data_IF_521777963055
#
_entry.id   IF_521777963055
#
_cell.length_a   1.000
_cell.length_b   1.000
_cell.length_c   1.000
_cell.angle_alpha   90.00
_cell.angle_beta   90.00
_cell.angle_gamma   90.00
#
_symmetry.space_group_name_H-M   'P 1'
#
loop_
_entity.id
_entity.type
_entity.pdbx_description
1 polymer ?
#
# COMPACT_ATOMS: atom_id res chain seq x y z
N UNK A 1 65.03 2.35 30.22
CA UNK A 1 63.49 3.35 30.47
C UNK A 1 63.03 3.54 29.19
N UNK A 2 62.43 2.37 27.97
CA UNK A 2 62.12 2.98 26.70
C UNK A 2 60.40 2.15 26.03
N UNK A 3 59.81 1.84 27.26
CA UNK A 3 58.84 1.47 26.83
C UNK A 3 57.37 1.48 27.33
N UNK A 4 57.72 2.47 28.31
CA UNK A 4 55.81 3.20 28.98
C UNK A 4 55.76 4.12 28.47
N UNK A 5 56.20 4.94 27.57
CA UNK A 5 55.93 6.34 26.45
C UNK A 5 55.25 5.93 25.21
N UNK A 6 55.27 4.44 24.89
CA UNK A 6 54.45 3.93 23.19
C UNK A 6 53.10 3.39 24.23
N UNK A 7 53.05 3.05 25.48
CA UNK A 7 51.34 2.39 25.68
C UNK A 7 50.43 3.85 25.89
N UNK A 8 51.14 4.54 26.38
CA UNK A 8 50.21 5.55 26.37
C UNK A 8 49.45 6.41 25.71
N UNK A 9 50.69 6.56 24.42
CA UNK A 9 49.86 7.17 23.01
C UNK A 9 48.65 6.41 22.16
N UNK A 10 48.93 4.77 22.72
CA UNK A 10 48.07 3.87 22.08
C UNK A 10 46.69 3.81 22.67
N UNK A 11 46.29 4.31 24.11
CA UNK A 11 45.63 4.22 24.87
C UNK A 11 44.66 5.76 24.83
N UNK A 12 45.25 6.91 24.06
CA UNK A 12 44.71 8.02 24.26
C UNK A 12 44.19 8.50 22.61
N UNK A 13 44.57 7.39 21.43
CA UNK A 13 43.87 7.41 20.62
C UNK A 13 42.58 6.41 20.04
N UNK A 14 42.66 5.84 21.40
CA UNK A 14 41.02 4.77 21.45
C UNK A 14 40.13 5.36 21.52
N UNK A 15 40.01 6.97 22.14
CA UNK A 15 38.82 7.42 22.70
C UNK A 15 38.44 8.77 21.86
N UNK A 16 38.82 9.04 20.66
CA UNK A 16 38.25 10.04 19.91
C UNK A 16 38.00 9.29 18.16
N UNK A 17 36.85 9.56 17.61
CA UNK A 17 35.88 8.91 16.61
C UNK A 17 34.56 7.55 17.00
N UNK A 18 33.77 7.46 18.28
CA UNK A 18 32.75 7.18 17.93
C UNK A 18 32.48 8.22 17.82
N UNK A 19 31.76 8.92 16.29
CA UNK A 19 30.85 9.70 15.79
C UNK A 19 29.77 8.96 16.04
N UNK A 20 28.64 9.39 16.75
CA UNK A 20 26.96 8.57 16.47
C UNK A 20 26.88 8.69 15.31
N UNK A 21 26.87 7.63 14.60
CA UNK A 21 26.01 7.63 13.12
C UNK A 21 24.86 7.93 13.53
N UNK A 22 24.24 9.27 13.23
CA UNK A 22 23.21 10.20 13.11
C UNK A 22 22.42 9.05 12.32
N UNK A 23 21.90 8.35 12.69
CA UNK A 23 20.77 7.44 11.76
C UNK A 23 20.19 8.57 10.56
N UNK A 24 20.88 8.70 9.74
CA UNK A 24 19.85 10.08 9.14
C UNK A 24 18.22 9.19 8.91
N UNK A 25 17.43 9.81 8.80
CA UNK A 25 16.42 9.28 9.55
C UNK A 25 15.96 9.09 8.17
N UNK A 26 15.24 7.03 7.65
CA UNK A 26 14.68 6.82 6.55
C UNK A 26 14.31 8.13 5.46
N UNK A 27 14.70 7.58 4.63
CA UNK A 27 14.02 9.01 3.35
C UNK A 27 12.49 8.57 3.28
N UNK A 28 11.41 9.49 3.64
CA UNK A 28 10.48 9.02 3.82
C UNK A 28 9.74 8.83 2.22
N UNK A 29 10.14 8.39 1.33
CA UNK A 29 10.22 8.01 0.38
C UNK A 29 11.41 7.00 -0.94
N UNK A 30 10.86 6.53 -1.54
CA UNK A 30 12.37 5.71 -2.86
C UNK A 30 11.69 5.82 -4.05
N UNK A 31 12.92 6.07 -4.97
CA UNK A 31 12.57 5.59 -6.25
C UNK A 31 11.37 4.60 -6.62
N UNK A 32 10.60 5.08 -6.99
CA UNK A 32 9.11 4.11 -7.66
C UNK A 32 9.77 3.15 -8.71
N UNK A 33 9.13 1.96 -9.06
CA UNK A 33 9.55 0.92 -9.71
C UNK A 33 8.28 0.80 -10.79
N UNK A 34 8.45 0.69 -11.37
CA UNK A 34 7.31 0.76 -13.21
C UNK A 34 6.09 0.12 -12.51
N UNK A 35 5.75 -0.57 -11.79
CA UNK A 35 4.57 -1.13 -11.32
C UNK A 35 3.97 -0.54 -10.41
N UNK A 36 4.74 0.43 -9.94
CA UNK A 36 4.45 1.62 -9.01
C UNK A 36 3.94 2.58 -9.39
N UNK A 37 3.90 2.92 -10.89
CA UNK A 37 3.62 3.68 -11.52
C UNK A 37 2.33 3.35 -12.28
N UNK A 38 2.10 2.08 -12.89
CA UNK A 38 1.20 1.69 -14.09
C UNK A 38 -0.31 1.87 -12.93
N UNK A 39 -1.10 2.54 -13.55
CA UNK A 39 -2.54 2.34 -12.80
C UNK A 39 -3.03 4.01 -12.47
N UNK A 40 -4.45 4.51 -12.01
CA UNK A 40 -5.09 6.17 -12.05
C UNK A 40 -4.66 6.25 -11.36
N UNK A 41 -4.53 7.88 -11.51
CA UNK A 41 -3.97 8.59 -10.49
C UNK A 41 -4.85 10.25 -10.05
N UNK A 42 -4.86 11.01 -9.57
CA UNK A 42 -5.30 12.02 -9.12
C UNK A 42 -4.50 13.25 -8.33
N UNK A 43 -4.52 14.11 -9.26
CA UNK A 43 -3.06 15.11 -8.77
C UNK A 43 -4.21 15.94 -7.38
N UNK A 44 -3.16 15.90 -6.44
CA UNK A 44 -3.54 16.23 -5.39
C UNK A 44 -2.83 17.44 -4.58
N UNK A 45 -3.39 18.24 -4.00
CA UNK A 45 -2.58 19.64 -3.39
C UNK A 45 -1.37 19.10 -2.14
N UNK A 46 0.12 19.91 -3.03
CA UNK A 46 1.16 19.48 -2.72
C UNK A 46 1.54 20.30 -1.65
N UNK A 47 1.16 21.57 -1.69
CA UNK A 47 1.63 22.69 -0.83
C UNK A 47 0.19 23.36 -0.38
N UNK A 48 -0.03 24.07 1.03
CA UNK A 48 -1.18 24.99 1.19
C UNK A 48 -1.10 26.10 0.46
N UNK A 49 0.18 26.31 -0.22
CA UNK A 49 -1.04 27.82 -1.05
C UNK A 49 -0.11 27.67 -2.34
N UNK A 50 -1.03 26.77 -2.95
CA UNK A 50 -0.47 26.19 -4.46
C UNK A 50 -0.19 27.08 -5.56
N UNK A 51 -1.02 28.42 -5.32
CA UNK A 51 -1.26 29.72 -6.60
C UNK A 51 -0.24 30.72 -6.57
N UNK A 52 0.80 30.83 -5.54
CA UNK A 52 1.65 31.37 -5.18
C UNK A 52 3.18 30.84 -5.81
N UNK A 53 3.11 29.09 -5.81
CA UNK A 53 4.48 29.14 -6.13
C UNK A 53 4.25 28.37 -7.18
N UNK A 54 5.11 28.78 -8.80
CA UNK A 54 5.08 28.15 -9.50
C UNK A 54 5.61 27.05 -10.11
N UNK A 55 6.58 26.24 -9.01
CA UNK A 55 6.86 25.10 -8.93
C UNK A 55 5.92 24.24 -8.13
N UNK A 56 4.22 24.09 -7.84
CA UNK A 56 3.60 23.63 -7.03
C UNK A 56 2.34 23.97 -8.13
N UNK A 57 2.38 25.18 -8.54
CA UNK A 57 0.53 25.63 -9.58
C UNK A 57 0.58 25.21 -10.83
N UNK A 58 -0.30 23.74 -11.05
CA UNK A 58 -1.27 23.26 -11.83
C UNK A 58 -1.24 24.32 -13.19
N UNK A 59 -1.30 25.11 -12.82
CA UNK A 59 -1.98 26.43 -13.84
C UNK A 59 -3.61 26.46 -13.84
N UNK A 60 -3.97 26.77 -15.16
CA UNK A 60 -5.47 27.13 -15.19
C UNK A 60 -6.65 25.95 -15.38
N UNK A 61 -5.88 24.64 -15.11
CA UNK A 61 -6.44 23.48 -15.03
C UNK A 61 -6.32 22.91 -13.57
N UNK A 62 -6.17 23.18 -12.53
CA UNK A 62 -5.95 22.83 -11.47
C UNK A 62 -6.40 21.34 -11.01
N UNK A 63 -7.56 20.60 -11.47
CA UNK A 63 -7.52 19.31 -11.27
C UNK A 63 -7.53 18.20 -12.29
N UNK A 64 -6.23 17.31 -12.17
CA UNK A 64 -5.66 16.66 -13.35
C UNK A 64 -6.25 15.07 -12.68
N UNK A 65 -6.26 14.39 -13.07
CA UNK A 65 -6.12 12.74 -13.45
C UNK A 65 -5.22 12.44 -14.68
N UNK A 66 -4.82 10.84 -14.22
CA UNK A 66 -3.58 10.40 -15.26
C UNK A 66 -3.89 8.89 -15.15
N UNK A 67 -3.57 8.15 -16.10
CA UNK A 67 -3.62 6.90 -16.39
C UNK A 67 -2.41 6.46 -17.04
N UNK A 68 -1.86 5.28 -16.20
CA UNK A 68 -0.48 4.62 -16.79
C UNK A 68 -0.34 3.66 -17.36
N UNK A 69 -0.59 3.63 -18.54
CA UNK A 69 -1.08 1.83 -18.98
C UNK A 69 0.81 1.07 -18.99
N UNK A 70 0.02 -0.35 -19.01
CA UNK A 70 1.87 -1.42 -18.77
C UNK A 70 2.31 -1.05 -20.31
N UNK A 71 1.35 -0.90 -21.47
CA UNK A 71 1.66 -0.59 -22.98
C UNK A 71 2.86 0.45 -22.72
N UNK A 72 2.52 1.25 -22.49
CA UNK A 72 3.62 2.86 -22.51
C UNK A 72 2.85 4.09 -22.88
N UNK A 73 1.50 3.62 -22.59
CA UNK A 73 0.17 4.85 -23.05
C UNK A 73 0.19 5.72 -21.74
N UNK A 74 0.24 6.93 -21.98
CA UNK A 74 -0.74 7.87 -20.79
C UNK A 74 -1.35 8.67 -21.22
N UNK A 75 -2.56 8.83 -20.42
CA UNK A 75 -4.09 9.93 -20.90
C UNK A 75 -3.94 10.48 -19.67
N UNK A 76 -4.07 11.78 -20.01
CA UNK A 76 -4.31 13.13 -18.79
C UNK A 76 -5.47 13.37 -19.31
N UNK A 77 -6.17 13.96 -18.06
CA UNK A 77 -7.76 15.04 -17.97
C UNK A 77 -7.05 15.61 -17.20
N UNK A 78 -7.32 17.34 -17.59
CA UNK A 78 -7.32 18.54 -17.30
C UNK A 78 -8.87 18.90 -17.26
N UNK A 79 -8.83 19.71 -15.58
CA UNK A 79 -10.13 20.59 -15.91
C UNK A 79 -9.75 21.84 -14.46
N UNK A 80 -10.66 22.48 -14.68
CA UNK A 80 -10.85 24.01 -14.07
C UNK A 80 -12.23 23.91 -13.38
N UNK A 81 -13.04 22.69 -13.56
CA UNK A 81 -14.45 22.30 -12.56
C UNK A 81 -13.72 21.55 -11.37
N UNK A 82 -14.24 22.28 -10.25
CA UNK A 82 -13.45 21.56 -8.93
C UNK A 82 -14.67 20.20 -8.81
N UNK A 83 -15.62 20.33 -9.04
CA UNK A 83 -16.68 18.67 -8.62
C UNK A 83 -17.01 18.17 -9.31
N UNK A 84 -16.10 18.33 -10.94
CA UNK A 84 -15.75 17.07 -12.02
C UNK A 84 -15.12 16.20 -11.24
N UNK A 85 -15.85 15.13 -10.68
CA UNK A 85 -14.64 13.83 -10.78
C UNK A 85 -14.52 12.80 -11.72
N UNK A 86 -13.24 12.74 -12.42
CA UNK A 86 -12.41 11.88 -13.62
C UNK A 86 -12.91 10.41 -13.04
N UNK A 87 -13.65 9.60 -13.95
CA UNK A 87 -13.08 7.93 -13.47
C UNK A 87 -11.65 7.52 -14.03
N UNK A 88 -11.40 6.00 -13.88
CA UNK A 88 -10.79 5.38 -14.82
C UNK A 88 -12.04 4.65 -16.04
N UNK A 89 -12.27 4.65 -16.39
CA UNK A 89 -13.63 4.55 -17.47
C UNK A 89 -14.06 5.89 -18.90
N UNK A 90 -13.50 6.92 -18.03
CA UNK A 90 -13.17 8.24 -19.01
C UNK A 90 -11.95 8.20 -19.64
N UNK A 91 -10.74 7.95 -18.62
CA UNK A 91 -9.35 8.19 -19.00
C UNK A 91 -9.06 6.32 -20.02
N UNK A 92 -9.99 5.18 -19.70
CA UNK A 92 -9.57 4.42 -20.51
C UNK A 92 -10.54 4.31 -21.88
N UNK A 93 -11.51 5.13 -21.55
CA UNK A 93 -12.06 5.74 -23.05
C UNK A 93 -11.43 6.55 -24.12
N UNK A 94 -10.68 7.46 -23.31
CA UNK A 94 -9.97 8.34 -23.77
C UNK A 94 -8.71 7.54 -25.01
N UNK A 95 -8.55 6.30 -23.87
CA UNK A 95 -7.23 5.21 -24.46
C UNK A 95 -7.57 4.90 -25.68
N UNK A 96 -9.15 4.16 -26.08
CA UNK A 96 -9.90 3.66 -26.79
C UNK A 96 -10.36 4.31 -28.22
N UNK A 97 -11.25 5.64 -27.73
CA UNK A 97 -11.61 6.39 -28.79
C UNK A 97 -11.33 7.32 -29.24
N UNK A 98 -10.02 8.13 -28.84
CA UNK A 98 -9.06 8.98 -29.08
C UNK A 98 -7.38 8.38 -28.89
N UNK A 99 -6.91 7.78 -29.91
CA UNK A 99 -5.40 7.03 -29.16
C UNK A 99 -4.67 8.59 -29.76
N UNK A 100 -5.13 8.99 -30.85
CA UNK A 100 -3.79 10.45 -31.31
C UNK A 100 -3.97 11.03 -30.12
N UNK A 101 -5.10 11.07 -29.29
CA UNK A 101 -4.63 12.30 -28.25
C UNK A 101 -3.80 11.76 -26.80
N UNK A 102 -3.13 10.31 -26.78
CA UNK A 102 -2.50 9.41 -25.97
C UNK A 102 -1.10 9.52 -26.11
N UNK A 103 -0.41 10.56 -25.18
CA UNK A 103 0.93 10.41 -24.85
C UNK A 103 1.73 9.49 -24.72
N UNK A 104 2.96 9.03 -25.20
CA UNK A 104 3.45 7.81 -25.02
C UNK A 104 4.65 8.28 -23.64
N UNK A 105 5.01 7.20 -23.15
CA UNK A 105 5.62 7.42 -21.64
C UNK A 105 7.00 6.02 -22.11
N UNK A 106 7.93 6.39 -21.19
CA UNK A 106 9.15 5.48 -21.11
C UNK A 106 9.38 5.55 -19.48
N UNK A 107 9.72 4.20 -19.08
CA UNK A 107 10.18 4.36 -17.45
C UNK A 107 11.50 3.56 -16.78
N UNK A 108 12.62 4.49 -16.82
CA UNK A 108 13.64 3.76 -16.47
C UNK A 108 14.47 4.80 -14.84
N UNK A 109 14.95 3.27 -14.19
CA UNK A 109 15.71 4.17 -13.07
C UNK A 109 14.93 4.86 -11.98
N UNK A 110 13.50 4.57 -12.14
CA UNK A 110 12.71 6.00 -11.57
C UNK A 110 12.47 7.28 -11.88
N UNK A 111 12.58 7.05 -12.97
CA UNK A 111 12.33 8.36 -14.16
C UNK A 111 11.89 7.97 -15.46
N UNK A 112 10.62 8.96 -15.75
CA UNK A 112 9.13 9.10 -16.90
C UNK A 112 9.59 9.62 -17.35
N UNK A 113 9.53 9.35 -19.23
CA UNK A 113 10.30 10.26 -20.02
C UNK A 113 8.97 10.03 -20.62
N UNK A 114 7.82 11.21 -20.45
CA UNK A 114 7.14 11.57 -21.50
C UNK A 114 6.75 11.84 -22.86
N UNK A 115 6.14 11.85 -23.63
CA UNK A 115 6.85 12.53 -25.19
C UNK A 115 5.32 12.30 -25.43
N UNK A 116 4.79 13.76 -25.73
CA UNK A 116 3.54 14.28 -25.76
C UNK A 116 3.42 14.14 -27.61
N UNK A 117 2.02 13.80 -28.03
CA UNK A 117 1.53 13.86 -29.58
C UNK A 117 1.60 15.55 -30.49
N UNK A 118 2.19 15.67 -31.11
CA UNK A 118 2.56 16.68 -32.05
C UNK A 118 4.27 17.67 -32.46
N UNK A 119 3.47 17.84 -33.41
CA UNK A 119 5.43 18.79 -34.18
C UNK A 119 5.56 19.45 -32.69
N UNK A 120 5.50 20.20 -31.93
CA UNK A 120 5.61 20.94 -31.09
C UNK A 120 5.50 20.42 -29.82
N UNK A 121 5.51 19.41 -29.37
CA UNK A 121 5.89 19.08 -27.81
C UNK A 121 6.59 18.39 -27.34
N UNK A 122 7.48 19.19 -26.49
CA UNK A 122 8.78 18.53 -26.05
C UNK A 122 9.00 17.69 -25.03
N UNK A 123 9.91 17.00 -25.04
CA UNK A 123 9.30 15.26 -24.12
C UNK A 123 10.16 16.16 -22.79
N UNK A 124 8.94 15.51 -22.18
CA UNK A 124 9.00 15.89 -20.78
C UNK A 124 10.01 14.84 -19.53
N UNK A 125 10.94 15.16 -18.87
CA UNK A 125 11.25 13.99 -18.06
C UNK A 125 11.27 14.15 -16.46
N UNK A 126 10.51 13.18 -15.88
CA UNK A 126 10.02 13.18 -14.55
C UNK A 126 11.14 12.22 -13.65
N UNK A 127 11.63 12.95 -12.55
CA UNK A 127 11.65 11.77 -11.42
C UNK A 127 10.22 11.41 -10.52
N UNK A 128 10.25 10.18 -10.94
CA UNK A 128 9.27 9.72 -9.73
C UNK A 128 9.75 9.01 -8.56
N UNK A 129 9.22 9.78 -7.04
CA UNK A 129 9.01 8.85 -5.85
C UNK A 129 8.00 8.41 -5.27
N UNK A 130 7.89 7.08 -4.91
CA UNK A 130 6.81 6.57 -4.10
C UNK A 130 7.15 6.88 -2.21
N UNK A 131 6.13 7.73 -2.15
CA UNK A 131 6.10 7.51 -0.37
C UNK A 131 6.19 6.29 0.31
N UNK A 132 6.56 5.78 0.95
CA UNK A 132 6.86 4.60 1.92
C UNK A 132 6.23 4.68 3.08
N UNK A 133 5.88 5.89 3.74
CA UNK A 133 5.37 6.10 4.87
C UNK A 133 4.79 7.07 5.13
N UNK A 134 3.41 7.16 5.83
CA UNK A 134 2.95 8.37 6.30
C UNK A 134 3.54 9.41 6.65
N UNK A 135 3.72 10.68 6.02
CA UNK A 135 4.23 11.67 6.60
C UNK A 135 3.33 12.92 6.41
N UNK A 136 2.97 14.03 7.24
CA UNK A 136 2.69 14.99 7.36
C UNK A 136 3.24 16.35 6.71
N UNK A 137 3.37 17.43 5.77
CA UNK A 137 4.58 18.31 5.89
C UNK A 137 3.91 19.65 5.80
N UNK A 138 3.61 20.41 6.64
CA UNK A 138 2.61 21.77 6.98
C UNK A 138 1.28 21.34 6.88
N UNK A 139 0.80 21.47 6.18
CA UNK A 139 -0.70 20.94 5.96
C UNK A 139 -1.40 20.03 4.98
N UNK A 140 -0.20 19.39 4.32
CA UNK A 140 -0.37 18.06 3.62
C UNK A 140 -0.10 16.93 3.90
N UNK A 141 -0.79 16.14 4.01
CA UNK A 141 -0.67 14.64 3.98
C UNK A 141 -0.39 13.65 2.78
N UNK A 142 1.12 13.00 2.99
CA UNK A 142 1.38 11.82 2.09
C UNK A 142 0.88 10.28 2.74
N UNK A 143 0.52 10.07 1.99
CA UNK A 143 0.15 8.46 2.37
C UNK A 143 1.05 7.46 1.48
N UNK A 144 1.07 6.27 2.09
CA UNK A 144 1.84 5.32 1.57
C UNK A 144 1.54 5.00 0.27
N UNK A 145 2.33 4.82 -0.52
CA UNK A 145 2.11 4.97 -2.38
C UNK A 145 1.63 5.97 -3.21
N UNK A 146 1.34 6.84 -2.72
CA UNK A 146 1.45 8.41 -3.37
C UNK A 146 2.82 8.55 -4.07
N UNK A 147 2.67 9.06 -5.16
CA UNK A 147 3.84 9.72 -5.99
C UNK A 147 3.82 10.98 -5.71
N UNK A 148 5.60 11.17 -5.67
CA UNK A 148 5.85 12.30 -5.76
C UNK A 148 6.52 12.35 -7.31
N UNK A 149 6.04 13.28 -7.99
CA UNK A 149 6.57 13.40 -9.54
C UNK A 149 7.53 15.08 -9.65
N UNK A 150 8.69 15.06 -10.04
CA UNK A 150 9.61 16.34 -10.35
C UNK A 150 9.92 16.33 -11.63
N UNK A 151 9.45 17.25 -12.06
CA UNK A 151 9.76 18.18 -13.45
C UNK A 151 11.52 18.44 -13.86
N UNK A 152 12.04 17.42 -14.30
CA UNK A 152 13.02 18.18 -14.94
C UNK A 152 13.38 19.10 -15.99
N UNK A 153 13.87 20.45 -15.47
CA UNK A 153 14.19 21.46 -16.39
C UNK A 153 15.83 22.12 -17.21
N UNK A 154 16.24 20.88 -17.21
CA UNK A 154 18.07 20.86 -17.56
C UNK A 154 18.79 20.66 -15.90
N UNK A 155 18.54 19.64 -15.28
CA UNK A 155 19.16 19.44 -13.97
C UNK A 155 18.85 20.70 -12.98
N UNK A 156 17.29 20.74 -13.10
CA UNK A 156 16.87 21.52 -12.18
C UNK A 156 15.41 21.19 -12.21
N UNK A 157 14.59 20.86 -11.10
CA UNK A 157 13.51 20.71 -10.65
C UNK A 157 12.78 21.99 -10.95
N UNK A 158 11.63 21.99 -11.35
CA UNK A 158 11.11 23.06 -12.04
C UNK A 158 9.58 22.99 -11.90
N UNK A 159 8.95 21.91 -11.80
CA UNK A 159 7.56 21.68 -11.35
C UNK A 159 7.69 20.37 -10.50
N UNK A 160 6.46 20.18 -9.45
CA UNK A 160 6.30 18.63 -8.61
C UNK A 160 4.62 18.74 -8.97
N UNK A 161 4.51 17.24 -9.19
CA UNK A 161 3.31 16.61 -8.81
C UNK A 161 3.27 16.17 -7.59
N UNK A 162 2.21 15.64 -7.20
CA UNK A 162 1.43 14.71 -5.91
C UNK A 162 0.38 14.00 -6.31
N UNK A 163 0.41 12.96 -6.95
CA UNK A 163 -0.78 12.11 -7.54
C UNK A 163 -0.75 10.80 -6.49
N UNK A 164 -1.83 10.74 -5.97
CA UNK A 164 -2.87 9.44 -5.24
C UNK A 164 -3.06 9.35 -6.46
N UNK A 165 -3.22 7.68 -5.95
CA UNK A 165 -4.29 6.52 -6.69
C UNK A 165 -5.64 6.32 -6.52
N UNK A 166 -6.19 5.97 -7.70
CA UNK A 166 -7.37 6.11 -8.05
C UNK A 166 -7.74 4.61 -7.80
N UNK A 167 -8.39 4.26 -6.78
CA UNK A 167 -8.75 2.91 -6.40
C UNK A 167 -10.11 2.74 -6.75
N UNK A 168 -10.07 1.44 -7.83
CA UNK A 168 -11.29 0.43 -8.15
C UNK A 168 -12.79 0.54 -7.54
N UNK A 169 -12.60 0.72 -6.42
CA UNK A 169 -13.45 0.04 -5.45
C UNK A 169 -14.99 0.23 -5.64
N UNK A 170 -15.26 1.74 -6.49
CA UNK A 170 -16.31 2.16 -6.74
C UNK A 170 -17.04 2.26 -7.43
N UNK A 171 -16.42 1.61 -8.60
CA UNK A 171 -16.86 1.35 -10.55
C UNK A 171 -17.15 -0.10 -10.82
N UNK A 172 -16.30 -1.19 -10.29
CA UNK A 172 -16.07 -2.53 -10.59
C UNK A 172 -17.63 -3.45 -10.40
N UNK A 173 -18.52 -3.02 -10.00
CA UNK A 173 -19.59 -3.84 -9.40
C UNK A 173 -20.31 -4.24 -10.90
N UNK A 174 -20.63 -3.55 -11.81
CA UNK A 174 -21.83 -3.74 -12.89
C UNK A 174 -21.00 -4.30 -14.17
N UNK A 175 -19.95 -4.34 -14.57
CA UNK A 175 -19.57 -5.34 -15.66
C UNK A 175 -18.80 -6.58 -15.65
N UNK A 176 -19.09 -7.34 -16.08
CA UNK A 176 -18.44 -8.59 -16.49
C UNK A 176 -17.07 -8.57 -17.11
N UNK A 177 -15.99 -9.54 -16.38
CA UNK A 177 -14.93 -10.11 -16.42
C UNK A 177 -13.78 -9.28 -15.14
N UNK A 178 -14.62 -8.51 -14.16
CA UNK A 178 -13.82 -8.32 -13.45
C UNK A 178 -13.97 -9.52 -12.32
N UNK A 179 -12.43 -9.72 -11.87
CA UNK A 179 -12.17 -10.66 -11.04
C UNK A 179 -12.89 -10.39 -9.56
N UNK A 180 -13.34 -9.82 -9.26
CA UNK A 180 -13.86 -8.98 -8.24
C UNK A 180 -15.26 -9.75 -8.31
N UNK A 181 -15.77 -10.69 -7.76
CA UNK A 181 -17.70 -11.93 -7.70
C UNK A 181 -18.25 -10.59 -6.45
N UNK A 182 -17.58 -10.85 -5.25
CA UNK A 182 -18.56 -10.26 -4.59
C UNK A 182 -19.37 -8.83 -4.67
N UNK A 183 -20.67 -8.23 -4.04
CA UNK A 183 -21.24 -7.24 -4.12
C UNK A 183 -21.41 -6.48 -3.17
N UNK A 184 -21.09 -5.21 -3.05
CA UNK A 184 -21.19 -4.71 -2.00
C UNK A 184 -22.61 -4.69 -0.74
N UNK A 185 -22.25 -4.68 0.59
CA UNK A 185 -23.03 -5.07 1.61
C UNK A 185 -23.10 -3.84 2.37
N UNK A 186 -24.15 -3.55 3.02
CA UNK A 186 -24.40 -2.96 4.15
C UNK A 186 -23.63 -3.51 5.41
N UNK A 187 -22.89 -2.43 6.22
CA UNK A 187 -22.49 -3.31 7.56
C UNK A 187 -23.49 -2.55 8.43
N UNK A 188 -23.37 -3.24 9.67
CA UNK A 188 -23.63 -2.88 10.95
C UNK A 188 -24.03 -1.83 11.98
N UNK A 189 -22.94 -1.22 11.73
CA UNK A 189 -22.69 0.37 11.44
C UNK A 189 -23.53 1.13 10.75
N UNK A 190 -23.67 0.87 9.68
CA UNK A 190 -24.63 1.24 8.83
C UNK A 190 -23.53 1.97 7.62
N UNK A 191 -22.26 1.75 7.28
CA UNK A 191 -21.41 2.14 6.69
C UNK A 191 -21.33 1.09 5.89
N UNK A 192 -20.78 0.87 4.53
CA UNK A 192 -20.30 0.23 3.28
C UNK A 192 -19.46 -0.72 3.15
N UNK A 193 -19.51 -2.35 2.98
CA UNK A 193 -18.19 -3.01 3.00
C UNK A 193 -18.39 -3.02 1.45
N UNK A 194 -17.04 -2.74 1.01
CA UNK A 194 -16.91 -2.64 -0.49
C UNK A 194 -16.80 -4.71 -1.25
N UNK A 195 -16.96 -5.05 -2.32
CA UNK A 195 -16.90 -6.10 -3.28
C UNK A 195 -15.26 -6.54 -2.74
N UNK A 196 -14.42 -5.59 -3.12
CA UNK A 196 -13.17 -5.68 -2.96
C UNK A 196 -12.70 -6.23 -1.44
N UNK A 197 -13.12 -5.49 -0.34
CA UNK A 197 -13.00 -5.95 0.86
C UNK A 197 -13.84 -7.22 1.24
N UNK A 198 -14.67 -7.31 0.69
CA UNK A 198 -15.33 -8.72 0.57
C UNK A 198 -14.51 -10.22 0.05
N UNK A 199 -14.12 -9.74 -1.12
CA UNK A 199 -12.76 -10.56 -2.05
C UNK A 199 -11.90 -10.80 -0.95
N UNK A 200 -11.47 -9.93 -0.31
CA UNK A 200 -9.92 -10.18 0.93
C UNK A 200 -10.73 -10.71 1.72
N UNK A 201 -11.68 -10.86 2.50
CA UNK A 201 -12.24 -11.44 3.42
C UNK A 201 -12.40 -12.95 2.99
N UNK A 202 -12.76 -13.27 2.04
CA UNK A 202 -13.17 -14.34 1.48
C UNK A 202 -12.21 -15.05 1.58
N UNK A 203 -10.91 -14.83 0.94
CA UNK A 203 -9.71 -15.02 0.42
C UNK A 203 -8.48 -15.55 2.01
N UNK A 204 -8.78 -14.78 2.91
CA UNK A 204 -8.04 -14.95 4.52
C UNK A 204 -8.89 -15.32 5.09
N UNK A 205 -10.11 -15.82 5.25
CA UNK A 205 -10.46 -16.37 6.44
C UNK A 205 -10.27 -17.84 6.17
N UNK A 206 -10.49 -18.66 4.60
CA UNK A 206 -10.28 -20.01 4.94
C UNK A 206 -8.35 -19.83 4.84
N UNK A 207 -7.71 -19.23 4.91
CA UNK A 207 -6.08 -19.40 5.50
C UNK A 207 -6.10 -19.20 6.98
N UNK A 208 -7.28 -18.57 7.77
CA UNK A 208 -6.70 -18.78 9.08
C UNK A 208 -7.66 -19.72 9.64
N UNK A 209 -8.36 -20.40 9.19
CA UNK A 209 -9.31 -21.55 9.51
C UNK A 209 -8.03 -22.45 9.58
N UNK A 210 -7.84 -22.37 8.02
CA UNK A 210 -6.47 -23.70 8.17
C UNK A 210 -5.33 -23.32 9.02
N UNK A 211 -4.89 -22.34 9.56
CA UNK A 211 -3.93 -21.75 10.29
C UNK A 211 -4.24 -22.56 11.71
N UNK A 212 -5.73 -22.34 12.12
CA UNK A 212 -6.37 -23.26 13.45
C UNK A 212 -6.53 -24.45 13.66
N UNK A 213 -6.95 -25.05 12.26
CA UNK A 213 -7.41 -26.56 12.14
C UNK A 213 -6.13 -27.24 11.54
N UNK A 214 -4.43 -26.96 11.34
CA UNK A 214 -3.48 -27.17 11.48
C UNK A 214 -3.03 -28.16 9.71
N UNK A 215 -4.68 -27.36 8.77
CA UNK A 215 -4.49 -27.80 7.62
C UNK A 215 -3.10 -27.38 6.70
N UNK A 216 -2.27 -28.02 6.69
CA UNK A 216 -1.33 -27.57 6.02
C UNK A 216 -1.30 -27.52 4.85
N UNK A 217 -1.71 -28.49 3.44
CA UNK A 217 -2.50 -28.54 2.19
C UNK A 217 -3.02 -26.85 1.83
N UNK A 218 -4.09 -26.46 2.71
CA UNK A 218 -5.03 -25.40 2.36
C UNK A 218 -4.44 -24.41 3.10
N UNK A 219 -2.93 -24.25 3.86
CA UNK A 219 -1.71 -23.37 4.28
C UNK A 219 -1.34 -23.04 2.78
N UNK A 220 -1.00 -24.32 2.34
CA UNK A 220 0.27 -23.72 1.02
C UNK A 220 -0.64 -23.23 -0.51
N UNK A 221 -1.89 -24.33 -0.27
CA UNK A 221 -3.24 -23.64 -1.87
C UNK A 221 -3.27 -21.86 -1.68
N UNK A 222 -3.29 -21.86 -0.36
CA UNK A 222 -3.49 -20.42 -0.02
C UNK A 222 -2.54 -18.85 0.16
N UNK A 223 -1.29 -19.74 0.45
CA UNK A 223 -0.13 -18.66 0.87
C UNK A 223 1.26 -19.49 -0.25
N UNK A 224 1.64 -19.44 -1.58
CA UNK A 224 2.13 -20.34 -1.81
C UNK A 224 4.16 -20.20 -1.29
N UNK A 225 4.32 -19.02 -1.04
CA UNK A 225 5.76 -19.22 0.01
C UNK A 225 5.98 -20.22 0.75
N UNK A 226 4.55 -21.05 1.82
CA UNK A 226 4.86 -21.76 2.41
C UNK A 226 5.39 -23.17 1.66
N UNK A 227 5.04 -23.22 0.46
CA UNK A 227 5.02 -24.61 -0.08
C UNK A 227 6.84 -25.51 0.00
N UNK A 228 7.66 -24.40 0.66
CA UNK A 228 8.85 -24.88 0.94
C UNK A 228 9.19 -24.97 2.34
N UNK A 229 8.08 -25.43 3.38
CA UNK A 229 7.93 -25.76 4.66
C UNK A 229 7.40 -27.41 4.37
N UNK A 230 7.88 -27.78 5.32
CA UNK A 230 7.43 -29.46 5.75
C UNK A 230 5.87 -29.40 6.67
N UNK A 231 5.02 -30.20 5.79
CA UNK A 231 4.13 -29.80 6.59
C UNK A 231 3.91 -30.32 8.00
N UNK A 232 5.04 -30.79 8.54
CA UNK A 232 5.24 -30.84 10.24
C UNK A 232 5.37 -29.99 11.01
N UNK A 233 6.22 -28.73 9.88
CA UNK A 233 6.53 -27.75 10.27
C UNK A 233 5.26 -26.94 10.86
N UNK A 234 5.04 -27.11 9.68
CA UNK A 234 3.61 -26.00 9.91
C UNK A 234 2.22 -26.12 10.64
N UNK A 235 2.25 -27.98 11.01
CA UNK A 235 1.35 -28.32 11.76
C UNK A 235 1.98 -28.01 13.32
N UNK A 236 2.73 -27.69 13.48
CA UNK A 236 3.55 -27.87 14.79
C UNK A 236 3.96 -26.27 15.29
N UNK A 237 3.10 -25.48 14.31
CA UNK A 237 3.30 -24.17 14.97
C UNK A 237 2.31 -23.81 16.21
N UNK A 238 3.14 -23.25 17.18
CA UNK A 238 2.64 -23.19 18.67
C UNK A 238 1.48 -22.44 18.65
N UNK A 239 0.50 -21.89 17.29
CA UNK A 239 -1.04 -21.30 17.27
C UNK A 239 -2.44 -21.74 17.65
N UNK A 240 -3.17 -21.19 17.73
CA UNK A 240 -4.32 -21.71 17.43
C UNK A 240 -5.40 -20.44 17.67
N UNK A 241 -6.72 -20.81 17.38
CA UNK A 241 -7.58 -19.86 17.03
C UNK A 241 -7.68 -18.65 16.08
N UNK A 242 -6.80 -18.77 15.25
CA UNK A 242 -6.10 -17.41 14.58
C UNK A 242 -7.55 -17.09 13.83
N UNK A 243 -8.12 -15.84 14.06
CA UNK A 243 -9.00 -15.30 14.46
C UNK A 243 -8.99 -13.68 13.14
N UNK A 244 -9.39 -13.25 12.30
CA UNK A 244 -9.64 -12.49 11.41
C UNK A 244 -10.97 -11.44 12.06
N UNK A 245 -10.39 -10.43 12.59
CA UNK A 245 -11.36 -9.02 13.03
C UNK A 245 -12.07 -8.25 12.19
N UNK A 246 -11.04 -8.00 11.58
CA UNK A 246 -11.34 -6.74 10.59
C UNK A 246 -10.07 -6.51 9.02
N UNK A 247 -10.58 -5.50 8.22
CA UNK A 247 -9.89 -4.99 7.56
C UNK A 247 -9.83 -3.16 7.22
N UNK A 248 -8.13 -2.91 7.39
CA UNK A 248 -8.20 -1.19 7.21
C UNK A 248 -7.54 -0.80 5.21
N UNK A 249 -7.68 -0.21 4.97
CA UNK A 249 -7.07 0.72 3.88
C UNK A 249 -6.91 -0.80 2.98
N UNK A 250 -8.49 -0.94 2.49
CA UNK A 250 -8.64 -1.90 1.90
C UNK A 250 -8.05 -1.06 0.04
N UNK A 251 -7.86 -2.09 -0.96
CA UNK A 251 -7.75 -1.70 -2.11
C UNK A 251 -7.37 -2.48 -3.22
N UNK A 252 -7.63 -2.01 -4.51
CA UNK A 252 -7.72 -2.75 -5.53
C UNK A 252 -6.83 -2.08 -6.79
N UNK A 253 -6.24 -3.10 -6.99
CA UNK A 253 -5.39 -1.80 -8.51
C UNK A 253 -5.46 -2.09 -10.18
N UNK A 254 -6.85 -3.41 -10.08
CA UNK A 254 -6.72 -3.94 -11.15
C UNK A 254 -6.18 -5.54 -11.57
N UNK A 255 -5.24 -5.75 -10.40
CA UNK A 255 -4.37 -7.66 -10.26
C UNK A 255 -3.84 -7.39 -8.99
N UNK A 256 -4.10 -6.80 -7.72
CA UNK A 256 -3.88 -7.13 -6.65
C UNK A 256 -4.78 -6.44 -5.80
N UNK A 257 -5.01 -7.58 -4.28
CA UNK A 257 -5.59 -6.40 -3.42
C UNK A 257 -5.06 -6.56 -2.40
N UNK A 258 -5.05 -5.20 -2.00
CA UNK A 258 -4.68 -5.21 -0.83
C UNK A 258 -5.62 -4.35 0.66
N UNK A 259 -4.42 -5.05 1.85
CA UNK A 259 -5.25 -4.28 2.95
C UNK A 259 -4.33 -4.87 4.19
N UNK A 260 -5.06 -4.05 5.24
CA UNK A 260 -4.38 -4.27 6.71
C UNK A 260 -5.44 -5.41 7.22
N UNK A 261 -4.89 -6.00 7.57
CA UNK A 261 -5.58 -7.61 8.23
C UNK A 261 -5.37 -7.18 10.06
N UNK A 262 -6.51 -6.88 10.75
CA UNK A 262 -6.79 -7.05 12.17
C UNK A 262 -6.67 -8.46 12.62
N UNK A 263 -6.49 -8.81 13.55
CA UNK A 263 -6.48 -10.40 13.79
C UNK A 263 -5.76 -10.49 14.99
N UNK A 264 -5.87 -11.95 15.63
CA UNK A 264 -5.35 -12.53 16.96
C UNK A 264 -5.22 -13.77 16.83
N UNK A 265 -4.51 -14.46 17.19
CA UNK A 265 -4.12 -15.82 17.78
C UNK A 265 -3.81 -15.93 18.80
N UNK A 266 -4.52 -17.50 19.74
CA UNK A 266 -3.70 -17.98 21.19
C UNK A 266 -2.06 -18.99 20.76
N UNK A 267 -1.45 -18.40 21.44
CA UNK A 267 -0.04 -19.07 21.50
C UNK A 267 -0.37 -20.26 22.31
N UNK A 268 -0.03 -21.44 22.09
CA UNK A 268 0.33 -22.30 22.71
C UNK A 268 1.50 -22.37 23.61
N UNK A 269 1.57 -22.23 25.16
CA UNK A 269 2.99 -21.98 25.59
C UNK A 269 2.56 -22.67 27.27
N UNK A 270 3.23 -23.84 26.63
CA UNK A 270 3.30 -24.88 27.99
C UNK A 270 3.14 -23.91 29.45
N UNK A 271 2.68 -25.11 30.51
CA UNK A 271 2.66 -24.50 31.83
C UNK A 271 1.95 -22.39 32.09
N UNK A 272 1.73 -22.36 31.22
CA UNK A 272 0.76 -21.37 31.82
C UNK A 272 -0.61 -21.39 31.85
N UNK A 273 -0.97 -20.62 33.05
CA UNK A 273 -2.35 -20.48 33.27
C UNK A 273 -3.62 -19.38 32.54
N UNK A 274 -4.08 -19.81 31.28
CA UNK A 274 -5.06 -18.91 30.72
C UNK A 274 -4.81 -18.74 29.12
N UNK A 275 -5.40 -18.33 28.68
CA UNK A 275 -5.34 -18.34 27.29
C UNK A 275 -4.14 -16.78 26.78
N UNK A 276 -3.53 -17.62 26.12
CA UNK A 276 -2.16 -16.71 25.69
C UNK A 276 -3.04 -15.66 24.32
N UNK A 277 -3.63 -14.47 24.22
CA UNK A 277 -4.11 -14.11 23.14
C UNK A 277 -3.02 -12.71 22.73
N UNK A 278 -2.64 -13.21 21.37
CA UNK A 278 -2.12 -11.62 20.60
C UNK A 278 -2.53 -11.38 19.83
N UNK A 279 -3.30 -9.82 19.54
CA UNK A 279 -3.63 -8.98 18.94
C UNK A 279 -2.49 -8.37 17.96
N UNK A 280 -2.67 -8.49 16.50
CA UNK A 280 -1.60 -7.98 15.81
C UNK A 280 -2.20 -7.53 14.17
N UNK A 281 -1.44 -6.92 13.71
CA UNK A 281 -1.64 -6.47 12.23
C UNK A 281 -0.55 -6.40 11.18
N UNK A 282 -0.83 -6.65 9.82
CA UNK A 282 -0.38 -7.01 8.87
C UNK A 282 -0.73 -6.64 7.64
N UNK A 283 0.09 -5.76 6.71
CA UNK A 283 -0.07 -5.55 4.96
C UNK A 283 -0.26 -6.50 4.58
N UNK A 284 -1.34 -7.16 4.02
CA UNK A 284 -1.39 -8.33 3.15
C UNK A 284 -1.75 -8.16 1.72
N UNK A 285 -1.22 -8.81 1.12
CA UNK A 285 -1.33 -8.61 -0.79
C UNK A 285 -1.67 -10.05 -1.11
N UNK A 286 -2.78 -9.76 -1.97
CA UNK A 286 -3.06 -10.80 -2.79
C UNK A 286 -2.94 -10.66 -4.15
N UNK A 287 -2.99 -11.91 -4.76
CA UNK A 287 -3.13 -12.24 -6.33
C UNK A 287 -3.62 -13.12 -6.53
N UNK A 288 -4.57 -12.64 -7.75
CA UNK A 288 -5.06 -13.95 -8.62
C UNK A 288 -4.39 -15.08 -9.16
N UNK A 289 -4.55 -16.10 -8.72
CA UNK A 289 -3.41 -17.33 -9.31
C UNK A 289 -5.19 -18.46 -10.15
N UNK A 290 -4.72 -19.20 -11.15
CA UNK A 290 -5.55 -20.35 -11.40
C UNK A 290 -7.02 -20.05 -10.60
N UNK A 291 -7.55 -18.92 -11.17
CA UNK A 291 -9.05 -18.26 -10.52
C UNK A 291 -9.36 -18.18 -9.05
N UNK A 292 -8.70 -17.84 -8.29
CA UNK A 292 -8.20 -17.79 -6.44
C UNK A 292 -7.64 -16.85 -6.37
N UNK A 293 -7.86 -16.04 -5.58
CA UNK A 293 -6.99 -15.50 -4.76
C UNK A 293 -6.05 -15.77 -4.20
N UNK A 294 -4.71 -15.48 -3.75
CA UNK A 294 -3.92 -16.24 -2.96
C UNK A 294 -3.12 -14.86 -1.94
N UNK A 295 -2.55 -15.13 -1.39
CA UNK A 295 -1.39 -14.43 -0.19
C UNK A 295 -0.09 -14.44 -0.86
N UNK A 296 0.55 -13.18 -1.05
CA UNK A 296 1.81 -13.09 -2.17
C UNK A 296 2.34 -11.91 -1.42
N UNK A 297 2.07 -11.44 -0.15
CA UNK A 297 2.75 -10.88 0.42
C UNK A 297 2.39 -10.91 2.20
N UNK A 298 3.22 -10.94 2.76
CA UNK A 298 2.16 -10.60 4.61
C UNK A 298 3.58 -10.01 5.29
N UNK A 299 3.56 -8.65 5.87
CA UNK A 299 4.42 -7.84 6.57
C UNK A 299 3.69 -7.42 7.80
N UNK A 300 3.98 -8.30 8.64
CA UNK A 300 3.45 -7.48 10.39
C UNK A 300 4.03 -6.00 9.80
N UNK A 301 2.93 -5.33 10.49
CA UNK A 301 3.21 -3.68 11.08
C UNK A 301 4.14 -4.30 11.96
N UNK A 302 4.99 -3.31 12.47
CA UNK A 302 5.70 -3.67 13.57
C UNK A 302 5.14 -3.58 14.93
N UNK A 303 5.36 -4.20 15.82
CA UNK A 303 4.66 -4.12 16.99
C UNK A 303 5.89 -4.22 18.58
N UNK A 304 5.66 -3.10 18.81
CA UNK A 304 7.02 -3.38 20.64
C UNK A 304 5.21 -3.58 20.75
N UNK A 305 5.57 -5.00 21.26
CA UNK A 305 4.44 -5.94 21.79
C UNK A 305 4.59 -5.40 23.53
N UNK A 306 5.35 -4.40 23.64
CA UNK A 306 6.01 -4.18 25.36
C UNK A 306 5.28 -2.42 25.32
N UNK A 307 5.19 -1.97 24.06
CA UNK A 307 4.27 -0.81 24.24
C UNK A 307 2.81 -0.60 24.68
N UNK A 308 2.41 -0.04 25.87
CA UNK A 308 1.22 -0.08 25.80
C UNK A 308 0.18 0.97 24.58
N UNK A 309 1.10 1.55 24.26
CA UNK A 309 -0.09 2.34 23.18
C UNK A 309 -0.36 0.91 21.67
N UNK A 310 0.31 0.66 21.86
CA UNK A 310 0.49 -0.67 20.75
C UNK A 310 -1.53 -1.37 20.90
N UNK A 311 -1.46 -2.10 22.03
CA UNK A 311 -2.10 -2.52 22.46
C UNK A 311 -3.59 -1.53 22.88
N UNK A 312 -3.58 -0.69 23.45
CA UNK A 312 -4.84 0.37 23.32
C UNK A 312 -5.49 0.70 22.00
N UNK A 313 -4.19 0.81 21.24
CA UNK A 313 -4.68 0.87 19.78
C UNK A 313 -4.91 -0.14 18.55
N UNK A 314 -4.83 -1.94 19.07
CA UNK A 314 -4.96 -2.88 18.51
C UNK A 314 -6.43 -3.23 18.59
N UNK A 315 -6.82 -3.27 19.71
CA UNK A 315 -7.74 -3.67 20.50
C UNK A 315 -9.36 -2.05 20.45
N UNK A 316 -8.58 -0.89 20.38
CA UNK A 316 -9.31 -0.30 19.84
C UNK A 316 -9.83 -0.55 18.17
N UNK A 317 -9.20 -1.19 17.38
CA UNK A 317 -9.33 -1.54 15.94
C UNK A 317 -10.36 -2.48 15.84
N UNK A 318 -10.01 -3.64 16.84
CA UNK A 318 -10.81 -4.38 17.22
C UNK A 318 -12.24 -4.29 17.38
N UNK A 319 -12.52 -3.03 18.17
CA UNK A 319 -13.81 -2.80 18.78
C UNK A 319 -14.66 -2.42 17.91
N UNK A 320 -14.09 -1.46 16.70
CA UNK A 320 -14.41 -0.49 15.64
C UNK A 320 -14.76 -1.93 14.82
N UNK A 321 -13.90 -2.52 14.36
CA UNK A 321 -13.86 -3.86 13.20
C UNK A 321 -15.39 -4.69 13.81
N UNK A 322 -15.57 -5.07 15.09
CA UNK A 322 -16.53 -5.56 15.50
C UNK A 322 -18.03 -4.84 15.37
N UNK A 323 -18.15 -3.41 16.09
CA UNK A 323 -19.20 -2.86 15.47
C UNK A 323 -19.43 -2.57 14.45
N UNK A 324 -18.67 -2.69 13.06
CA UNK A 324 -18.77 -2.62 11.38
C UNK A 324 -19.01 -3.78 11.14
N UNK A 325 -18.95 -5.06 11.51
CA UNK A 325 -19.28 -6.15 10.54
C UNK A 325 -20.13 -6.87 11.76
N UNK A 326 -20.75 -6.85 13.22
CA UNK A 326 -21.25 -7.14 13.86
C UNK A 326 -21.19 -8.72 14.47
N UNK A 327 -19.05 -8.92 14.65
CA UNK A 327 -18.90 -9.70 14.86
C UNK A 327 -17.16 -9.75 14.86
N UNK A 328 -16.40 -10.38 15.94
CA UNK A 328 -15.53 -10.55 16.38
C UNK A 328 -14.62 -11.20 15.61
N UNK A 329 -14.93 -12.11 15.19
CA UNK A 329 -14.79 -13.39 13.79
C UNK A 329 -15.66 -13.22 12.54
N UNK A 330 -14.79 -12.82 12.12
CA UNK A 330 -15.27 -12.71 10.27
C UNK A 330 -15.57 -14.29 9.83
N UNK A 331 -14.82 -15.14 10.15
CA UNK A 331 -15.30 -16.67 9.89
C UNK A 331 -16.70 -16.90 10.11
N UNK A 332 -17.55 -16.28 11.46
CA UNK A 332 -18.92 -16.35 11.19
C UNK A 332 -19.83 -14.77 10.72
N UNK A 333 -19.16 -13.90 9.82
CA UNK A 333 -19.43 -12.97 9.43
C UNK A 333 -21.00 -13.38 8.59
N UNK A 334 -21.87 -12.33 8.24
CA UNK A 334 -23.26 -13.22 7.98
C UNK A 334 -23.09 -12.31 6.02
N UNK A 335 -21.91 -11.56 5.93
CA UNK A 335 -21.86 -11.15 4.75
C UNK A 335 -20.78 -11.58 3.48
N UNK A 336 -20.26 -12.96 3.84
CA UNK A 336 -19.39 -13.94 3.15
C UNK A 336 -20.09 -13.99 2.32
#
# INVERSE_FOLDING_TARGET
MLVWKRLFLLFLLLNLMVVPVLAAEAPFGQFAQRQQLIGYWELVPIHPDLVNNPKFNPGSSPYQWFAFYDGGQMVAIKTSDPLRRVTPKELDGILKNFPNQVSSFSFRNGFVTVSGQGTAASDELWGVNVITRKVVLGKVEFLPGDLIMSLDGGGKVISYRHLRRIFLSDYDADKSESPIKSLPVAAKDGQTISAVEREIIRALVPYFTAVSEKDATTMKKLFPELRNRSDDQLRSLPVKNYTLHGLEDVSYDGSRLRAVAIYSFEIEKPDTVGRNIVAASADVHLALKNGSWVIVGWFPRDSDMTDMEYFQNIFSRQEKAEKRYGTTDLAKWDGL
#
